data_IF_498286333310
#
_entry.id   IF_498286333310
#
_cell.length_a   1.000
_cell.length_b   1.000
_cell.length_c   1.000
_cell.angle_alpha   90.00
_cell.angle_beta   90.00
_cell.angle_gamma   90.00
#
_symmetry.space_group_name_H-M   'P 1'
#
loop_
_entity.id
_entity.type
_entity.pdbx_description
1 polymer ?
#
# COMPACT_ATOMS: atom_id res chain seq x y z
N UNK A 1 29.41 -2.71 2.37
CA UNK A 1 29.97 -1.19 3.48
C UNK A 1 29.44 -1.74 4.74
N UNK A 2 30.77 -0.98 5.30
CA UNK A 2 31.04 -1.62 6.90
C UNK A 2 29.87 -1.45 7.70
N UNK A 3 30.23 -2.60 8.71
CA UNK A 3 29.10 -2.86 9.69
C UNK A 3 29.28 -1.68 10.75
N UNK A 4 28.40 -0.82 10.84
CA UNK A 4 28.98 -0.07 12.53
C UNK A 4 27.45 -0.56 13.47
N UNK A 5 28.66 -0.86 14.17
CA UNK A 5 27.91 -1.32 16.11
C UNK A 5 27.14 -0.21 15.96
N UNK A 6 26.18 -1.27 16.90
CA UNK A 6 25.33 -0.47 17.39
C UNK A 6 25.88 0.47 18.68
N UNK A 7 25.75 1.54 18.79
CA UNK A 7 26.83 2.12 19.62
C UNK A 7 25.58 2.44 20.83
N UNK A 8 25.81 1.60 21.88
CA UNK A 8 24.87 1.59 23.01
C UNK A 8 24.70 2.92 23.96
N UNK A 9 25.35 3.92 23.16
CA UNK A 9 24.92 5.62 23.57
C UNK A 9 23.90 5.91 23.09
N UNK A 10 22.80 7.07 23.68
CA UNK A 10 21.79 7.65 23.48
C UNK A 10 22.00 8.33 22.33
N UNK A 11 21.62 8.87 21.06
CA UNK A 11 22.40 9.48 19.90
C UNK A 11 22.29 10.92 20.84
N UNK A 12 22.87 11.95 20.46
CA UNK A 12 22.70 13.55 20.79
C UNK A 12 21.35 13.96 20.63
N UNK A 13 20.88 14.53 21.52
CA UNK A 13 19.29 15.15 21.61
C UNK A 13 19.07 16.40 19.96
N UNK A 14 18.05 16.29 19.62
CA UNK A 14 18.39 16.77 18.31
C UNK A 14 18.84 16.31 16.83
N UNK A 15 19.74 15.26 17.25
CA UNK A 15 20.72 14.99 15.98
C UNK A 15 19.68 13.62 15.03
N UNK A 16 20.14 13.86 13.75
CA UNK A 16 19.33 12.87 12.87
C UNK A 16 18.96 11.80 12.98
N UNK A 17 19.54 10.50 14.23
CA UNK A 17 19.73 10.08 14.91
C UNK A 17 18.57 9.73 15.87
N UNK A 18 18.49 10.76 16.66
CA UNK A 18 17.77 10.97 17.58
C UNK A 18 16.13 11.18 16.87
N UNK A 19 16.07 11.95 16.12
CA UNK A 19 14.96 12.08 14.98
C UNK A 19 14.10 10.69 14.46
N UNK A 20 14.69 10.53 14.12
CA UNK A 20 14.42 8.84 13.42
C UNK A 20 14.35 7.86 14.59
N UNK A 21 14.67 7.48 15.56
CA UNK A 21 14.97 6.82 16.72
C UNK A 21 13.26 7.15 17.57
N UNK A 22 13.13 8.48 17.66
CA UNK A 22 11.63 8.91 18.65
C UNK A 22 10.52 9.89 17.48
N UNK A 23 10.74 9.59 16.26
CA UNK A 23 9.88 9.99 15.71
C UNK A 23 8.33 9.68 16.03
N UNK A 24 7.83 8.89 16.70
CA UNK A 24 6.47 8.80 16.72
C UNK A 24 6.21 9.55 17.99
N UNK A 25 6.70 9.48 19.29
CA UNK A 25 7.03 10.44 20.24
C UNK A 25 7.04 11.68 19.93
N UNK A 26 7.83 11.90 18.87
CA UNK A 26 8.19 13.98 18.59
C UNK A 26 7.09 14.15 18.52
N UNK A 27 6.62 12.89 17.38
CA UNK A 27 4.65 13.42 16.41
C UNK A 27 3.53 13.11 17.04
N UNK A 28 3.95 12.82 18.69
CA UNK A 28 2.95 12.50 19.38
C UNK A 28 2.75 13.88 20.38
N UNK A 29 3.50 14.62 20.72
CA UNK A 29 4.38 15.66 21.53
C UNK A 29 3.25 16.66 20.46
N UNK A 30 3.54 16.92 18.94
CA UNK A 30 3.04 17.36 18.01
C UNK A 30 1.70 17.49 18.15
N UNK A 31 0.61 16.39 18.17
CA UNK A 31 -0.56 16.20 18.04
C UNK A 31 -1.02 16.63 19.75
N UNK A 32 -0.62 16.14 21.00
CA UNK A 32 -1.07 16.48 22.15
C UNK A 32 -1.00 18.40 22.32
N UNK A 33 -0.48 18.82 21.67
CA UNK A 33 -0.50 20.14 21.60
C UNK A 33 -1.70 20.93 21.16
N UNK A 34 -2.23 20.12 20.09
CA UNK A 34 -3.48 20.14 19.27
C UNK A 34 -4.64 19.83 20.58
N UNK A 35 -4.30 19.28 21.07
CA UNK A 35 -5.22 18.45 22.26
C UNK A 35 -5.63 19.32 23.28
N UNK A 36 -4.32 19.53 24.10
CA UNK A 36 -3.84 20.18 25.23
C UNK A 36 -4.72 21.88 24.71
N UNK A 37 -4.86 22.33 23.61
CA UNK A 37 -5.33 23.80 23.41
C UNK A 37 -6.98 23.71 23.71
N UNK A 38 -7.54 22.58 23.43
CA UNK A 38 -8.69 22.50 23.89
C UNK A 38 -9.08 22.61 25.17
N UNK A 39 -8.29 22.60 26.22
CA UNK A 39 -8.47 22.85 27.26
C UNK A 39 -8.65 24.60 27.73
N UNK A 40 -8.34 25.42 26.85
CA UNK A 40 -8.38 26.82 27.21
C UNK A 40 -9.09 27.25 26.12
N UNK A 41 -9.59 28.32 26.86
CA UNK A 41 -11.05 28.94 26.08
C UNK A 41 -10.07 30.04 24.54
N UNK A 42 -9.30 30.44 24.82
CA UNK A 42 -8.62 30.82 23.49
C UNK A 42 -8.13 29.93 22.70
N UNK A 43 -7.40 29.16 23.03
CA UNK A 43 -7.05 28.32 22.10
C UNK A 43 -7.81 27.08 21.31
N UNK A 44 -8.80 26.86 22.21
CA UNK A 44 -9.68 26.15 21.82
C UNK A 44 -10.57 26.39 20.25
N UNK A 45 -10.76 27.76 19.91
CA UNK A 45 -11.35 27.67 18.46
C UNK A 45 -10.48 27.37 17.30
N UNK A 46 -9.02 27.25 18.00
CA UNK A 46 -8.28 27.01 16.60
C UNK A 46 -7.79 25.83 16.65
N UNK A 47 -7.54 24.83 17.97
CA UNK A 47 -7.66 23.61 18.06
C UNK A 47 -8.56 22.88 17.26
N UNK A 48 -10.13 23.02 17.64
CA UNK A 48 -11.12 22.22 16.81
C UNK A 48 -11.22 22.71 15.61
N UNK A 49 -10.53 23.38 14.84
CA UNK A 49 -10.36 22.96 13.56
C UNK A 49 -9.49 22.02 12.71
N UNK A 50 -8.17 21.46 13.89
CA UNK A 50 -7.29 20.57 13.49
C UNK A 50 -8.11 18.63 14.03
N UNK A 51 -8.50 19.08 14.85
CA UNK A 51 -9.34 17.82 15.68
C UNK A 51 -10.99 17.42 15.46
N UNK A 52 -11.74 18.22 14.91
CA UNK A 52 -13.46 17.75 14.38
C UNK A 52 -13.45 18.17 12.79
N UNK A 53 -14.19 17.44 12.55
CA UNK A 53 -14.39 17.81 11.07
C UNK A 53 -15.51 18.39 10.65
N UNK A 54 -14.87 19.60 9.82
CA UNK A 54 -15.45 20.85 10.01
C UNK A 54 -16.45 20.81 8.88
N UNK A 55 -17.27 22.44 8.57
CA UNK A 55 -18.76 22.25 7.57
C UNK A 55 -19.77 21.43 7.46
N UNK A 56 -20.09 21.53 8.75
CA UNK A 56 -21.44 20.40 9.04
C UNK A 56 -22.82 21.46 9.02
N UNK A 57 -23.36 21.03 8.46
CA UNK A 57 -25.02 21.62 7.79
C UNK A 57 -26.25 20.71 8.98
N UNK A 58 -27.01 21.41 9.60
CA UNK A 58 -27.82 20.83 10.02
C UNK A 58 -29.34 20.76 9.61
N UNK A 59 -29.86 19.52 9.31
CA UNK A 59 -30.70 19.39 9.15
C UNK A 59 -32.04 19.41 10.14
N UNK A 60 -32.78 19.93 10.28
CA UNK A 60 -33.99 20.00 10.78
C UNK A 60 -34.67 18.63 11.48
N UNK A 61 -35.14 17.63 12.19
CA UNK A 61 -36.00 16.78 11.92
C UNK A 61 -37.29 17.18 11.64
N UNK A 62 -37.51 16.48 10.54
CA UNK A 62 -38.80 16.87 9.81
C UNK A 62 -39.90 16.26 10.85
N UNK A 63 -40.94 16.61 11.77
CA UNK A 63 -42.00 16.21 12.72
C UNK A 63 -42.45 15.22 12.65
N UNK A 64 -42.65 14.60 11.57
CA UNK A 64 -43.24 13.34 11.57
C UNK A 64 -42.43 11.81 11.78
N UNK A 65 -41.05 11.41 11.70
CA UNK A 65 -40.86 10.71 12.18
C UNK A 65 -39.03 10.99 13.00
N UNK A 66 -38.97 9.98 14.04
CA UNK A 66 -38.07 9.85 15.02
C UNK A 66 -36.91 9.64 14.40
N UNK A 67 -36.06 10.45 13.80
CA UNK A 67 -35.29 10.78 12.82
C UNK A 67 -34.42 11.59 13.49
N UNK A 68 -33.06 11.49 14.29
CA UNK A 68 -31.75 12.29 14.96
C UNK A 68 -31.57 13.31 13.66
N UNK A 69 -31.16 14.52 13.97
CA UNK A 69 -31.29 15.80 13.57
C UNK A 69 -29.91 15.17 12.35
N UNK A 70 -30.37 14.83 11.13
CA UNK A 70 -29.00 14.89 9.88
C UNK A 70 -27.72 15.87 9.73
N UNK A 71 -26.65 15.56 10.63
CA UNK A 71 -25.60 16.06 9.79
C UNK A 71 -24.81 15.75 8.82
N UNK A 72 -24.86 16.68 7.69
CA UNK A 72 -24.34 16.78 6.21
C UNK A 72 -23.46 17.46 6.32
N UNK A 73 -22.49 17.28 5.48
CA UNK A 73 -20.93 17.71 4.98
C UNK A 73 -20.57 18.53 3.85
N UNK A 74 -19.86 19.81 3.84
CA UNK A 74 -19.42 19.88 2.03
C UNK A 74 -18.09 19.61 2.52
N UNK A 75 -17.42 19.88 1.45
CA UNK A 75 -15.61 19.70 1.74
C UNK A 75 -15.68 21.56 1.91
N UNK A 76 -14.35 21.70 2.67
CA UNK A 76 -13.62 22.91 2.51
C UNK A 76 -12.57 23.47 2.98
N UNK A 77 -11.86 24.16 2.36
CA UNK A 77 -10.01 24.86 2.88
C UNK A 77 -9.70 24.10 4.06
N UNK A 78 -10.58 24.17 5.26
CA UNK A 78 -10.85 23.79 6.79
C UNK A 78 -10.25 22.50 6.72
N UNK A 79 -10.52 21.29 6.14
CA UNK A 79 -10.31 20.40 6.27
C UNK A 79 -8.78 19.63 5.92
N UNK A 80 -7.95 20.93 5.49
CA UNK A 80 -6.34 20.98 5.36
C UNK A 80 -5.90 20.54 6.68
N UNK A 81 -6.25 21.19 7.41
CA UNK A 81 -6.20 21.45 8.86
C UNK A 81 -6.03 20.07 9.53
N UNK A 82 -7.60 19.16 9.26
CA UNK A 82 -7.94 18.27 10.07
C UNK A 82 -7.25 17.00 9.27
N UNK A 83 -6.96 16.69 8.36
CA UNK A 83 -5.95 15.65 7.00
C UNK A 83 -4.34 15.82 7.76
N UNK A 84 -4.49 17.35 7.95
CA UNK A 84 -2.89 17.00 9.07
C UNK A 84 -2.87 16.54 10.29
N UNK A 85 -3.55 16.91 10.71
CA UNK A 85 -4.18 16.23 12.30
C UNK A 85 -4.32 14.83 11.98
N UNK A 86 -4.66 14.32 11.54
CA UNK A 86 -5.01 12.35 11.44
C UNK A 86 -3.38 12.34 10.87
N UNK A 87 -2.89 13.00 9.87
CA UNK A 87 -1.98 12.89 9.52
C UNK A 87 -0.97 12.20 10.58
N UNK A 88 -0.68 13.08 11.72
CA UNK A 88 0.31 12.96 13.00
C UNK A 88 -0.43 11.78 13.36
N UNK A 89 -1.54 11.37 13.31
CA UNK A 89 -2.00 10.64 14.13
C UNK A 89 -1.80 8.92 13.17
N UNK A 90 -1.82 9.03 12.08
CA UNK A 90 -1.26 8.17 11.06
C UNK A 90 -0.13 7.36 11.92
N UNK A 91 0.81 8.62 11.45
CA UNK A 91 2.24 8.38 11.78
C UNK A 91 2.47 7.56 12.90
N UNK A 92 1.41 7.61 14.48
CA UNK A 92 1.52 7.37 15.45
C UNK A 92 1.31 6.11 15.58
N UNK A 93 0.06 5.30 14.68
CA UNK A 93 -0.74 4.61 14.52
C UNK A 93 0.68 3.62 14.05
N UNK A 94 1.05 3.67 12.80
CA UNK A 94 1.86 3.10 12.01
C UNK A 94 3.51 2.62 12.59
N UNK A 95 3.86 3.37 13.45
CA UNK A 95 5.00 2.92 14.50
C UNK A 95 4.47 2.23 15.06
N UNK A 96 3.40 2.00 16.03
CA UNK A 96 2.73 1.07 17.20
C UNK A 96 3.03 0.08 16.24
N UNK A 97 1.98 0.04 15.14
CA UNK A 97 1.99 -1.34 14.52
C UNK A 97 3.37 -1.88 14.39
N UNK A 98 3.96 -1.10 13.91
CA UNK A 98 5.71 -1.31 13.62
C UNK A 98 6.18 -2.00 14.53
N UNK A 99 6.27 -1.28 16.04
CA UNK A 99 6.79 -1.94 17.01
C UNK A 99 6.25 -2.87 17.33
N UNK A 100 5.63 -3.05 18.16
CA UNK A 100 4.25 -4.11 18.76
C UNK A 100 3.76 -5.04 17.79
N UNK A 101 3.55 -5.06 16.43
CA UNK A 101 2.90 -5.99 15.97
C UNK A 101 4.48 -6.28 14.84
N UNK A 102 4.73 -5.75 14.25
CA UNK A 102 5.40 -6.30 12.94
C UNK A 102 7.07 -7.01 13.36
N UNK A 103 7.06 -5.52 14.06
CA UNK A 103 8.45 -6.24 14.58
C UNK A 103 8.74 -7.45 15.68
N UNK A 104 7.46 -7.66 16.09
CA UNK A 104 7.56 -9.09 17.25
C UNK A 104 7.35 -10.09 16.75
N UNK A 105 6.55 -10.49 15.08
CA UNK A 105 7.02 -10.87 14.34
C UNK A 105 8.12 -11.63 14.04
N UNK A 106 8.74 -10.43 13.33
CA UNK A 106 10.27 -10.71 12.66
C UNK A 106 11.40 -11.37 13.70
N UNK A 107 11.29 -10.63 14.87
CA UNK A 107 12.12 -11.28 16.04
C UNK A 107 11.30 -12.44 16.13
N UNK A 108 10.48 -13.01 16.08
CA UNK A 108 9.71 -14.49 16.07
C UNK A 108 10.51 -15.40 15.22
N UNK A 109 10.30 -15.03 13.50
CA UNK A 109 10.36 -15.53 12.61
C UNK A 109 12.07 -15.25 12.32
N UNK A 110 13.00 -14.62 12.05
CA UNK A 110 14.59 -14.76 12.54
C UNK A 110 14.49 -14.29 10.82
N UNK A 111 14.07 -13.43 10.28
CA UNK A 111 14.36 -13.04 8.94
C UNK A 111 15.31 -12.73 8.22
N UNK A 112 16.23 -12.27 7.31
CA UNK A 112 17.17 -11.59 6.93
C UNK A 112 16.97 -10.67 6.57
N UNK A 113 17.20 -9.32 6.94
CA UNK A 113 17.33 -7.68 6.98
C UNK A 113 16.52 -7.57 5.36
N UNK A 114 17.06 -8.22 3.99
CA UNK A 114 16.00 -7.49 2.90
C UNK A 114 14.67 -7.93 3.17
N UNK A 115 14.01 -9.49 3.39
CA UNK A 115 13.02 -10.15 4.02
C UNK A 115 12.56 -9.12 4.65
N UNK A 116 12.78 -8.71 5.76
CA UNK A 116 12.10 -7.87 6.99
C UNK A 116 11.96 -6.49 6.66
N UNK A 117 12.43 -6.12 5.73
CA UNK A 117 11.58 -4.70 4.79
C UNK A 117 10.69 -4.86 4.51
N UNK A 118 11.00 -5.98 3.14
CA UNK A 118 9.72 -5.92 2.57
C UNK A 118 8.27 -7.15 3.02
N UNK A 119 8.60 -7.71 4.15
CA UNK A 119 7.58 -8.35 5.28
C UNK A 119 6.95 -7.16 5.81
N UNK A 120 7.60 -5.79 6.46
CA UNK A 120 7.28 -5.15 7.05
C UNK A 120 6.31 -3.83 6.25
N UNK A 121 6.70 -3.33 5.16
CA UNK A 121 6.01 -3.16 4.31
C UNK A 121 4.30 -3.39 3.55
N UNK A 122 4.71 -4.84 3.31
CA UNK A 122 3.51 -5.75 3.29
C UNK A 122 2.81 -5.71 4.28
N UNK A 123 2.84 -5.84 5.77
CA UNK A 123 2.40 -5.99 6.77
C UNK A 123 1.94 -4.92 6.77
N UNK A 124 2.12 -3.55 7.24
CA UNK A 124 1.42 -2.46 7.35
C UNK A 124 0.53 -1.87 6.29
N UNK A 125 0.48 -2.59 4.69
CA UNK A 125 -0.21 -1.65 3.82
C UNK A 125 -1.26 -2.74 4.16
N UNK A 126 -1.25 -4.36 4.99
CA UNK A 126 -2.43 -5.47 4.91
C UNK A 126 -2.96 -4.72 6.28
N UNK A 127 -2.63 -4.34 6.76
CA UNK A 127 -3.71 -3.76 8.07
C UNK A 127 -4.53 -2.66 7.58
N UNK A 128 -3.25 -1.38 6.94
CA UNK A 128 -4.08 -0.19 6.18
C UNK A 128 -5.10 -0.79 5.32
N UNK A 129 -5.09 -1.56 4.09
CA UNK A 129 -5.73 -2.09 3.53
C UNK A 129 -7.23 -3.20 4.31
N UNK A 130 -6.95 -3.49 5.12
CA UNK A 130 -8.31 -4.57 5.89
C UNK A 130 -8.88 -3.57 6.36
N UNK A 131 -8.72 -2.67 7.65
CA UNK A 131 -9.31 -1.45 8.15
C UNK A 131 -10.18 -0.76 7.28
N UNK A 132 -9.69 -0.23 6.12
CA UNK A 132 -9.96 0.39 4.88
C UNK A 132 -11.13 -0.45 4.40
N UNK A 133 -10.98 -1.64 3.96
CA UNK A 133 -12.35 -2.36 3.50
C UNK A 133 -13.62 -2.41 4.65
N UNK A 134 -13.38 -3.01 5.42
CA UNK A 134 -13.85 -3.18 6.82
C UNK A 134 -14.72 -1.89 6.95
N UNK A 135 -14.01 -0.48 6.92
CA UNK A 135 -14.77 1.08 7.36
C UNK A 135 -15.94 0.66 5.73
N UNK A 136 -15.50 1.27 4.79
CA UNK A 136 -15.91 1.53 3.67
C UNK A 136 -16.77 0.31 3.49
N UNK A 137 -17.15 -1.02 3.69
CA UNK A 137 -18.30 -2.18 3.73
C UNK A 137 -19.29 -0.87 4.57
N UNK A 138 -18.71 -0.98 5.91
CA UNK A 138 -19.70 -0.37 7.09
C UNK A 138 -20.61 1.12 6.28
N UNK A 139 -19.56 1.82 5.68
CA UNK A 139 -20.35 2.83 5.18
C UNK A 139 -21.34 2.65 3.95
N UNK A 140 -20.59 1.71 3.07
CA UNK A 140 -22.04 1.25 1.68
C UNK A 140 -23.00 0.69 2.29
N UNK A 141 -22.99 -0.21 3.74
CA UNK A 141 -24.09 -0.72 4.22
C UNK A 141 -25.09 -0.17 4.89
N UNK A 142 -24.14 1.46 5.58
CA UNK A 142 -25.09 2.55 6.62
C UNK A 142 -25.77 2.92 5.32
N UNK A 143 -25.45 3.29 4.16
CA UNK A 143 -26.19 4.39 2.92
C UNK A 143 -26.78 3.78 1.94
N UNK A 144 -27.05 2.15 2.05
CA UNK A 144 -28.22 1.45 2.01
C UNK A 144 -27.64 1.00 0.28
N UNK A 145 -26.24 1.58 -0.20
CA UNK A 145 -25.91 1.23 -1.54
C UNK A 145 -25.89 -0.11 -1.73
N UNK A 146 -25.80 -1.17 -0.73
CA UNK A 146 -25.99 -2.52 -1.50
C UNK A 146 -27.45 -3.14 -1.72
N UNK A 147 -28.84 -2.61 -1.10
CA UNK A 147 -29.88 -2.55 -1.77
C UNK A 147 -30.46 -1.86 -2.59
N UNK A 148 -29.80 -0.83 -2.90
CA UNK A 148 -30.38 0.44 -4.14
C UNK A 148 -29.11 0.77 -4.74
N UNK A 149 -28.08 -0.02 -5.73
CA UNK A 149 -27.16 0.39 -5.98
C UNK A 149 -26.97 1.15 -6.72
N UNK A 150 -28.52 2.05 -7.31
CA UNK A 150 -29.06 3.07 -7.89
C UNK A 150 -28.62 4.65 -7.63
N UNK A 151 -27.81 4.22 -5.92
CA UNK A 151 -27.06 5.54 -5.60
C UNK A 151 -25.72 5.66 -5.62
N UNK A 152 -25.48 4.78 -6.06
CA UNK A 152 -24.07 4.52 -6.82
C UNK A 152 -24.03 5.49 -7.59
N UNK A 153 -24.44 6.02 -8.48
CA UNK A 153 -24.48 7.23 -9.75
C UNK A 153 -25.44 7.69 -9.55
N UNK A 154 -26.49 8.07 -8.56
CA UNK A 154 -27.37 9.36 -8.65
C UNK A 154 -26.87 10.01 -7.82
N UNK A 155 -26.70 11.52 -8.24
CA UNK A 155 -26.34 12.74 -8.19
C UNK A 155 -26.86 13.41 -6.92
N UNK A 156 -26.53 13.12 -5.73
CA UNK A 156 -27.37 13.37 -4.39
C UNK A 156 -27.51 15.17 -5.05
N UNK A 157 -28.87 15.62 -4.93
CA UNK A 157 -29.53 17.13 -5.22
C UNK A 157 -28.61 17.84 -4.64
N UNK A 158 -27.88 17.54 -3.13
CA UNK A 158 -27.35 18.97 -2.81
C UNK A 158 -25.69 18.53 -2.98
N UNK A 159 -25.07 17.70 -3.52
CA UNK A 159 -23.38 17.69 -3.03
C UNK A 159 -23.21 17.75 -1.75
N UNK A 160 -23.69 16.65 -0.66
CA UNK A 160 -23.00 16.68 0.78
C UNK A 160 -22.86 14.69 1.07
N UNK A 161 -21.82 14.80 1.69
CA UNK A 161 -21.58 13.66 2.01
C UNK A 161 -22.08 13.93 4.05
N UNK A 162 -22.16 12.23 4.18
CA UNK A 162 -22.32 11.86 5.65
C UNK A 162 -21.29 11.91 6.17
N UNK A 163 -21.43 12.05 8.15
CA UNK A 163 -20.19 12.43 8.60
C UNK A 163 -19.46 11.16 8.33
N UNK A 164 -19.68 9.91 8.32
CA UNK A 164 -18.43 8.41 8.24
C UNK A 164 -18.10 8.72 6.73
N UNK A 165 -18.82 8.97 5.43
CA UNK A 165 -18.09 9.03 4.57
C UNK A 165 -17.49 10.39 4.32
N UNK A 166 -17.53 11.30 4.65
CA UNK A 166 -16.12 12.57 5.15
C UNK A 166 -15.15 12.24 5.93
N UNK A 167 -14.88 11.59 7.53
CA UNK A 167 -14.31 11.18 7.81
C UNK A 167 -13.24 10.12 7.16
N UNK A 168 -13.68 9.24 6.17
CA UNK A 168 -13.51 8.21 5.25
C UNK A 168 -12.30 8.76 4.68
N UNK A 169 -12.82 9.54 3.93
CA UNK A 169 -12.08 10.41 2.89
C UNK A 169 -10.72 11.18 3.58
N UNK A 170 -11.28 12.08 4.89
CA UNK A 170 -10.03 12.70 5.15
C UNK A 170 -9.00 11.45 5.75
N UNK A 171 -9.46 10.83 6.72
CA UNK A 171 -8.52 9.49 7.26
C UNK A 171 -7.96 8.60 5.91
N UNK A 172 -8.21 8.54 4.74
CA UNK A 172 -7.62 8.20 3.90
C UNK A 172 -6.66 9.07 2.76
N UNK A 173 -7.05 10.38 3.48
CA UNK A 173 -6.03 11.36 2.60
C UNK A 173 -4.85 11.59 3.90
N UNK A 174 -5.06 11.67 4.72
CA UNK A 174 -4.41 11.23 6.15
C UNK A 174 -3.15 10.48 5.86
N UNK A 175 -3.69 9.33 5.66
CA UNK A 175 -2.89 8.22 5.33
C UNK A 175 -2.08 8.17 4.06
N UNK A 176 -2.62 8.82 2.96
CA UNK A 176 -1.39 8.41 1.93
C UNK A 176 -0.42 9.80 2.27
N UNK A 177 -1.08 11.02 2.60
CA UNK A 177 0.55 12.17 3.70
C UNK A 177 1.12 11.56 4.24
N UNK A 178 0.95 10.81 5.29
CA UNK A 178 1.38 10.16 6.12
C UNK A 178 3.06 9.48 5.59
N UNK A 179 2.58 9.02 4.54
CA UNK A 179 3.71 8.13 3.68
C UNK A 179 4.90 9.24 3.25
N UNK A 180 4.69 10.68 3.37
CA UNK A 180 5.85 11.37 2.68
C UNK A 180 7.10 11.20 3.73
N UNK A 181 6.48 11.61 4.81
CA UNK A 181 7.60 11.75 6.06
C UNK A 181 8.05 10.04 6.33
N UNK A 182 7.16 9.22 6.25
CA UNK A 182 7.67 7.38 6.54
C UNK A 182 8.71 7.31 5.19
N UNK A 183 8.74 7.59 4.48
CA UNK A 183 9.49 7.65 3.47
C UNK A 183 11.26 8.30 4.12
N UNK A 184 11.19 9.29 4.26
CA UNK A 184 11.81 9.21 5.60
C UNK A 184 12.70 9.14 6.39
N UNK A 185 11.74 8.25 7.29
CA UNK A 185 12.04 7.83 8.17
C UNK A 185 12.20 6.60 8.06
N UNK A 186 11.77 5.91 7.03
CA UNK A 186 12.38 4.33 6.28
C UNK A 186 13.92 4.19 6.20
N UNK A 187 14.46 5.39 5.68
CA UNK A 187 15.33 5.95 5.14
C UNK A 187 15.44 4.67 3.69
N UNK A 188 14.38 5.14 2.55
CA UNK A 188 13.99 4.48 1.01
C UNK A 188 15.13 5.01 0.74
N UNK A 189 16.33 3.93 -0.19
CA UNK A 189 16.87 4.04 -1.07
C UNK A 189 16.75 5.35 -1.88
N UNK A 190 17.33 6.54 -2.46
CA UNK A 190 17.32 7.48 -3.33
C UNK A 190 16.86 7.04 -4.66
N UNK A 191 17.12 5.68 -5.18
CA UNK A 191 16.59 5.15 -6.40
C UNK A 191 14.62 4.85 -6.39
N UNK A 192 14.41 4.71 -4.84
CA UNK A 192 13.51 4.24 -5.02
C UNK A 192 12.51 4.93 -4.64
N UNK A 193 12.96 6.51 -4.50
CA UNK A 193 12.01 7.23 -4.07
C UNK A 193 11.35 8.21 -4.93
N UNK A 194 11.52 8.15 -6.33
CA UNK A 194 10.71 8.69 -7.06
C UNK A 194 9.19 7.98 -7.29
N UNK A 195 9.60 6.79 -7.94
CA UNK A 195 8.47 5.59 -7.93
C UNK A 195 7.76 5.63 -6.92
N UNK A 196 7.97 5.58 -5.28
CA UNK A 196 7.27 6.04 -4.10
C UNK A 196 6.37 7.35 -4.09
N UNK A 197 7.16 8.04 -5.08
CA UNK A 197 6.27 9.50 -4.74
C UNK A 197 4.98 9.37 -5.84
N UNK A 198 5.54 9.11 -7.27
CA UNK A 198 4.05 8.49 -8.01
C UNK A 198 3.51 7.51 -7.53
N UNK A 199 3.77 6.31 -6.63
CA UNK A 199 2.39 5.88 -6.35
C UNK A 199 1.59 6.44 -5.04
N UNK A 200 2.20 6.89 -4.10
CA UNK A 200 1.52 7.69 -3.17
C UNK A 200 0.60 9.09 -4.04
N UNK A 201 1.44 10.14 -4.93
CA UNK A 201 1.05 11.32 -5.16
C UNK A 201 -0.62 9.89 -6.54
N UNK A 202 -0.18 9.40 -6.91
CA UNK A 202 -1.65 8.62 -7.79
C UNK A 202 -2.47 8.46 -6.83
N UNK A 203 -2.44 8.00 -5.69
CA UNK A 203 -3.77 7.45 -3.87
C UNK A 203 -4.12 8.80 -3.96
N UNK A 204 -3.45 9.77 -3.97
CA UNK A 204 -4.09 11.41 -3.34
C UNK A 204 -4.65 12.04 -4.07
N UNK A 205 -4.17 11.55 -5.41
CA UNK A 205 -4.90 12.27 -6.87
C UNK A 205 -6.30 11.71 -6.73
N UNK A 206 -6.55 10.37 -6.89
CA UNK A 206 -7.83 9.81 -7.06
C UNK A 206 -8.75 9.98 -5.62
N UNK A 207 -8.00 10.02 -4.69
CA UNK A 207 -8.62 10.39 -3.31
C UNK A 207 -9.53 11.60 -2.98
N UNK A 208 -8.41 12.59 -3.23
CA UNK A 208 -8.94 13.91 -3.31
C UNK A 208 -9.64 14.40 -4.58
N UNK A 209 -9.54 13.88 -5.96
CA UNK A 209 -10.23 13.56 -7.35
C UNK A 209 -11.94 13.35 -6.64
N UNK A 210 -12.05 12.17 -6.11
CA UNK A 210 -13.43 11.92 -5.16
C UNK A 210 -14.05 12.52 -4.33
N UNK A 211 -13.27 13.18 -3.37
CA UNK A 211 -13.74 14.10 -2.53
C UNK A 211 -14.15 15.25 -2.72
N UNK A 212 -13.20 15.67 -3.74
CA UNK A 212 -13.58 17.54 -4.25
C UNK A 212 -14.71 17.85 -5.41
N UNK A 213 -14.86 16.11 -5.87
CA UNK A 213 -16.03 16.48 -6.93
C UNK A 213 -17.07 15.72 -7.00
N UNK A 214 -16.59 15.24 -5.44
CA UNK A 214 -18.12 14.78 -4.67
C UNK A 214 -18.93 13.48 -5.40
N UNK A 215 -17.51 12.46 -5.85
CA UNK A 215 -17.90 11.52 -6.66
C UNK A 215 -18.03 10.45 -5.02
N UNK A 216 -18.77 10.82 -4.19
CA UNK A 216 -18.49 10.40 -2.43
C UNK A 216 -18.81 8.59 -2.67
N UNK A 217 -19.80 8.18 -3.26
CA UNK A 217 -20.49 6.99 -3.22
C UNK A 217 -19.75 5.71 -4.06
N UNK A 218 -19.19 6.44 -5.40
CA UNK A 218 -18.39 6.25 -6.84
C UNK A 218 -17.06 5.67 -6.16
N UNK A 219 -16.43 6.88 -5.94
CA UNK A 219 -15.13 6.95 -4.85
C UNK A 219 -14.90 5.80 -4.64
N UNK A 220 -15.74 5.64 -3.00
CA UNK A 220 -15.90 4.64 -2.09
C UNK A 220 -15.77 3.82 -2.93
N UNK A 221 -16.93 2.93 -3.41
CA UNK A 221 -16.97 1.58 -4.64
C UNK A 221 -15.57 1.37 -4.89
N UNK A 222 -15.01 2.21 -5.82
CA UNK A 222 -13.76 1.79 -6.33
C UNK A 222 -12.48 1.58 -5.91
N UNK A 223 -12.42 2.55 -4.82
CA UNK A 223 -11.42 2.92 -3.48
C UNK A 223 -11.38 1.28 -3.03
N UNK A 224 -12.42 0.96 -2.36
CA UNK A 224 -12.76 -0.27 -2.49
C UNK A 224 -12.88 -1.73 -2.76
N UNK A 225 -12.72 -1.82 -4.02
CA UNK A 225 -12.26 -2.85 -5.21
C UNK A 225 -10.73 -2.77 -5.56
N UNK A 226 -10.25 -1.76 -5.24
CA UNK A 226 -8.72 -1.30 -5.00
C UNK A 226 -8.02 -2.16 -3.71
N UNK A 227 -8.58 -1.67 -2.63
CA UNK A 227 -8.07 -2.20 -1.55
C UNK A 227 -7.97 -3.34 -1.33
N UNK A 228 -9.21 -3.92 -1.58
CA UNK A 228 -9.13 -5.26 -1.07
C UNK A 228 -8.48 -6.24 -2.40
N UNK A 229 -8.13 -6.08 -3.65
CA UNK A 229 -7.25 -6.40 -4.53
C UNK A 229 -5.97 -6.65 -3.85
N UNK A 230 -5.28 -5.20 -3.56
CA UNK A 230 -4.28 -4.88 -2.23
C UNK A 230 -4.10 -5.97 -1.29
N UNK A 231 -4.99 -5.54 -0.36
CA UNK A 231 -5.30 -6.68 0.87
C UNK A 231 -4.57 -8.08 0.43
N UNK A 232 -5.41 -8.60 -0.41
CA UNK A 232 -5.06 -9.70 -1.20
C UNK A 232 -4.02 -10.03 -1.60
N UNK A 233 -3.51 -9.18 -2.15
CA UNK A 233 -1.98 -9.34 -2.59
C UNK A 233 -0.75 -9.22 -1.65
N UNK A 234 -0.83 -8.21 -0.80
CA UNK A 234 -0.04 -7.90 0.40
C UNK A 234 -0.24 -9.44 1.45
N UNK A 235 -1.44 -9.96 1.50
CA UNK A 235 -1.45 -11.13 2.31
C UNK A 235 -0.85 -12.20 1.51
N UNK A 236 -0.67 -12.66 0.38
CA UNK A 236 -0.12 -13.62 -0.68
C UNK A 236 1.46 -13.12 0.32
N UNK A 237 1.87 -12.09 -0.14
CA UNK A 237 3.37 -11.95 -0.01
C UNK A 237 3.77 -12.05 1.64
N UNK A 238 2.79 -11.77 2.26
CA UNK A 238 2.85 -12.58 3.82
C UNK A 238 3.39 -13.58 3.76
N UNK A 239 2.16 -14.53 3.05
CA UNK A 239 2.36 -15.95 3.13
C UNK A 239 3.72 -16.35 2.85
N UNK A 240 3.91 -16.19 1.62
CA UNK A 240 5.02 -16.24 0.69
C UNK A 240 6.47 -15.66 1.54
N UNK A 241 6.67 -14.98 1.98
CA UNK A 241 7.82 -14.55 3.37
C UNK A 241 7.86 -15.51 4.57
N UNK A 242 6.61 -16.26 4.73
CA UNK A 242 6.56 -17.07 6.27
C UNK A 242 7.30 -18.23 5.82
N UNK A 243 6.75 -18.73 4.54
CA UNK A 243 7.01 -20.10 4.37
C UNK A 243 7.37 -20.42 2.68
N UNK A 244 8.42 -20.88 2.05
CA UNK A 244 8.79 -20.95 0.68
C UNK A 244 7.89 -22.23 0.26
N UNK A 245 7.26 -23.25 0.99
CA UNK A 245 6.57 -25.00 0.93
C UNK A 245 4.89 -24.06 -0.11
N UNK A 246 4.69 -22.73 0.40
CA UNK A 246 3.36 -21.97 -0.68
C UNK A 246 3.50 -21.68 -2.06
N UNK A 247 4.54 -22.14 -2.49
CA UNK A 247 4.68 -21.51 -3.97
C UNK A 247 4.03 -21.95 -4.90
N UNK A 248 3.62 -22.59 -4.38
CA UNK A 248 1.84 -23.48 -5.57
C UNK A 248 0.78 -22.81 -5.41
N UNK A 249 0.95 -22.39 -4.17
CA UNK A 249 -0.61 -21.73 -3.93
C UNK A 249 -0.46 -20.15 -4.18
N UNK A 250 0.85 -19.37 -4.75
CA UNK A 250 0.88 -18.24 -4.81
C UNK A 250 0.81 -18.18 -6.52
N UNK A 251 1.06 -19.18 -7.21
CA UNK A 251 0.04 -18.89 -8.53
C UNK A 251 -1.12 -18.89 -8.63
N UNK A 252 -1.82 -19.75 -7.58
CA UNK A 252 -3.30 -19.66 -7.91
C UNK A 252 -4.12 -18.24 -7.63
N UNK A 253 -3.32 -17.68 -6.13
CA UNK A 253 -3.10 -16.17 -6.01
C UNK A 253 -3.03 -15.40 -7.05
N UNK A 254 -2.26 -15.21 -8.15
CA UNK A 254 -1.91 -14.84 -8.93
C UNK A 254 -2.92 -14.51 -10.39
N UNK A 255 -3.42 -15.51 -10.22
CA UNK A 255 -5.16 -15.71 -10.96
C UNK A 255 -6.07 -14.84 -10.31
N UNK A 256 -6.79 -15.26 -8.98
CA UNK A 256 -7.14 -14.11 -7.94
C UNK A 256 -7.05 -12.71 -8.39
N UNK A 257 -5.59 -12.69 -8.03
CA UNK A 257 -5.32 -11.30 -8.28
C UNK A 257 -5.84 -10.51 -10.13
N UNK A 258 -5.46 -11.20 -10.76
CA UNK A 258 -5.75 -10.61 -12.08
C UNK A 258 -7.33 -10.41 -12.04
N UNK A 259 -8.01 -11.69 -11.86
CA UNK A 259 -9.31 -11.66 -11.62
C UNK A 259 -10.00 -10.24 -10.92
N UNK A 260 -9.39 -10.16 -9.98
CA UNK A 260 -10.04 -8.84 -9.13
C UNK A 260 -9.85 -7.64 -9.78
N UNK A 261 -8.81 -7.51 -10.36
CA UNK A 261 -8.37 -6.27 -11.15
C UNK A 261 -8.91 -6.69 -11.89
N UNK A 262 -9.34 -7.35 -12.87
CA UNK A 262 -10.75 -7.03 -14.02
C UNK A 262 -11.85 -7.00 -13.61
N UNK A 263 -11.98 -7.75 -12.63
CA UNK A 263 -13.36 -6.86 -11.72
C UNK A 263 -13.58 -5.34 -11.34
N UNK A 264 -12.33 -5.38 -10.87
CA UNK A 264 -12.27 -3.68 -10.68
C UNK A 264 -12.44 -2.66 -12.15
N UNK A 265 -11.61 -3.37 -12.88
CA UNK A 265 -11.86 -2.35 -14.06
C UNK A 265 -13.30 -2.38 -14.81
N UNK A 266 -13.44 -3.41 -14.87
CA UNK A 266 -15.28 -3.66 -15.50
C UNK A 266 -15.79 -2.50 -14.53
N UNK A 267 -16.31 -2.82 -12.98
CA UNK A 267 -17.05 -2.11 -12.69
C UNK A 267 -16.45 -0.25 -12.54
N UNK A 268 -15.31 -0.09 -12.39
CA UNK A 268 -14.52 1.27 -13.16
C UNK A 268 -15.46 1.67 -14.52
N UNK A 269 -15.32 1.04 -15.27
CA UNK A 269 -15.92 1.27 -16.93
C UNK A 269 -17.16 1.18 -17.11
N UNK A 270 -18.27 0.47 -16.20
CA UNK A 270 -19.74 0.36 -15.73
C UNK A 270 -20.28 1.56 -15.31
N UNK A 271 -19.23 2.08 -14.13
CA UNK A 271 -19.96 3.04 -13.08
C UNK A 271 -19.76 4.13 -14.29
N UNK A 272 -18.41 4.05 -14.93
CA UNK A 272 -18.18 5.67 -15.87
C UNK A 272 -19.46 6.08 -16.74
N UNK A 273 -19.63 4.62 -17.73
CA UNK A 273 -20.68 4.65 -18.55
C UNK A 273 -21.79 5.00 -18.32
N UNK A 274 -22.19 4.51 -16.98
CA UNK A 274 -23.29 4.91 -15.91
C UNK A 274 -23.77 6.63 -15.67
N UNK A 275 -22.45 6.99 -15.02
CA UNK A 275 -22.48 8.30 -14.69
C UNK A 275 -22.33 9.54 -15.64
N UNK A 276 -21.96 9.27 -17.19
CA UNK A 276 -22.34 10.14 -17.85
C UNK A 276 -23.65 9.72 -18.67
N UNK A 277 -24.38 8.43 -18.55
CA UNK A 277 -25.46 8.33 -19.50
C UNK A 277 -26.22 8.87 -18.14
N UNK A 278 -26.42 9.00 -17.21
CA UNK A 278 -27.61 9.28 -16.23
C UNK A 278 -27.57 10.88 -16.03
N UNK A 279 -26.04 11.45 -16.24
CA UNK A 279 -25.95 12.82 -16.81
C UNK A 279 -26.96 13.17 -17.87
N UNK A 280 -26.76 12.51 -18.96
CA UNK A 280 -27.20 13.56 -20.06
C UNK A 280 -28.78 13.43 -20.54
N UNK A 281 -29.23 12.57 -19.79
CA UNK A 281 -31.01 12.38 -19.38
C UNK A 281 -31.70 13.27 -18.67
N UNK A 282 -31.07 14.66 -17.77
CA UNK A 282 -31.53 15.09 -17.15
C UNK A 282 -31.06 16.59 -16.96
N UNK A 283 -31.81 17.12 -17.62
CA UNK A 283 -31.99 18.49 -17.88
C UNK A 283 -30.73 19.74 -18.82
N UNK A 284 -31.77 19.81 -20.45
CA UNK A 284 -30.56 20.66 -21.15
C UNK A 284 -29.82 21.85 -20.62
N UNK A 285 -30.93 22.40 -19.44
CA UNK A 285 -30.54 23.76 -18.85
C UNK A 285 -29.30 23.79 -17.41
N UNK A 286 -29.15 22.20 -17.30
CA UNK A 286 -28.19 22.02 -16.60
C UNK A 286 -27.05 21.68 -17.22
N UNK A 287 -26.60 21.67 -18.43
CA UNK A 287 -25.63 21.41 -18.85
C UNK A 287 -24.73 23.05 -18.82
N UNK A 288 -25.43 24.09 -18.64
CA UNK A 288 -25.09 25.11 -18.40
C UNK A 288 -24.51 25.03 -16.81
N UNK A 289 -24.66 24.20 -16.12
CA UNK A 289 -23.35 23.79 -14.84
C UNK A 289 -22.23 23.73 -15.11
N UNK A 290 -21.23 23.84 -14.98
CA UNK A 290 -19.92 24.52 -15.01
C UNK A 290 -19.55 22.82 -16.06
N UNK A 291 -19.45 23.07 -17.36
CA UNK A 291 -18.69 22.10 -18.23
C UNK A 291 -17.09 21.55 -17.56
N UNK A 292 -16.56 22.77 -17.12
CA UNK A 292 -15.29 22.22 -16.22
C UNK A 292 -15.34 20.91 -14.99
N UNK A 293 -16.23 21.28 -14.69
CA UNK A 293 -16.39 20.05 -13.33
C UNK A 293 -16.93 18.43 -13.95
N UNK A 294 -18.01 18.98 -14.59
CA UNK A 294 -17.80 17.72 -15.69
C UNK A 294 -16.45 17.03 -16.54
N UNK A 295 -15.91 17.73 -16.97
CA UNK A 295 -14.81 17.70 -17.58
C UNK A 295 -13.79 17.11 -16.65
N UNK A 296 -13.85 17.61 -15.48
CA UNK A 296 -12.82 17.29 -14.05
C UNK A 296 -12.91 15.81 -13.88
N UNK A 297 -14.61 15.57 -13.29
CA UNK A 297 -15.52 13.93 -13.31
C UNK A 297 -14.63 12.91 -14.33
N UNK A 298 -14.94 13.31 -15.80
CA UNK A 298 -14.36 12.13 -16.61
C UNK A 298 -12.63 12.18 -16.55
N UNK A 299 -12.35 13.63 -16.70
CA UNK A 299 -10.45 12.76 -16.35
C UNK A 299 -10.13 11.82 -15.25
N UNK A 300 -10.96 12.54 -13.88
CA UNK A 300 -10.31 11.72 -12.78
C UNK A 300 -10.81 10.20 -13.08
N UNK A 301 -11.90 9.94 -13.52
CA UNK A 301 -12.71 8.72 -13.44
C UNK A 301 -11.74 7.97 -14.71
N UNK A 302 -11.53 8.35 -15.79
CA UNK A 302 -10.55 7.87 -17.16
C UNK A 302 -9.14 7.76 -16.58
N UNK A 303 -8.28 8.49 -15.90
CA UNK A 303 -7.56 8.15 -14.99
C UNK A 303 -7.57 7.12 -14.89
N UNK A 304 -8.37 7.09 -13.82
CA UNK A 304 -8.56 5.50 -12.81
C UNK A 304 -8.28 4.42 -13.90
N UNK A 305 -9.23 4.85 -14.79
CA UNK A 305 -9.72 3.25 -15.64
C UNK A 305 -8.20 2.73 -16.33
N UNK A 306 -7.85 3.75 -16.85
CA UNK A 306 -6.23 3.73 -17.61
C UNK A 306 -5.23 3.25 -16.82
N UNK A 307 -5.16 3.84 -15.52
CA UNK A 307 -4.09 3.15 -14.37
C UNK A 307 -4.50 1.55 -14.54
N UNK A 308 -5.71 1.12 -14.07
CA UNK A 308 -6.45 -0.09 -13.74
C UNK A 308 -5.82 -0.89 -15.25
N UNK A 309 -6.13 -0.64 -16.14
CA UNK A 309 -5.68 -1.35 -17.51
C UNK A 309 -4.27 -1.52 -17.64
N UNK A 310 -3.54 -0.39 -17.29
CA UNK A 310 -2.29 -0.26 -17.27
C UNK A 310 -1.62 -1.75 -16.69
N UNK A 311 -2.11 -1.46 -15.53
CA UNK A 311 -1.52 -2.39 -14.32
C UNK A 311 -1.85 -3.59 -14.40
N UNK A 312 -3.27 -3.96 -15.28
CA UNK A 312 -3.42 -5.60 -14.94
C UNK A 312 -3.03 -5.89 -16.56
N UNK A 313 -2.61 -5.14 -17.62
CA UNK A 313 -1.74 -5.42 -18.67
C UNK A 313 -0.38 -5.73 -18.28
N UNK A 314 -0.03 -5.16 -17.55
CA UNK A 314 1.56 -5.38 -17.23
C UNK A 314 1.90 -6.96 -16.30
N UNK A 315 0.66 -7.26 -15.41
CA UNK A 315 0.54 -8.15 -14.59
C UNK A 315 0.15 -9.54 -15.53
N UNK A 316 -0.84 -9.14 -16.11
CA UNK A 316 -0.77 -10.29 -16.92
C UNK A 316 0.08 -10.59 -18.23
N UNK A 317 0.63 -10.26 -19.10
CA UNK A 317 2.09 -10.11 -19.64
C UNK A 317 2.72 -10.97 -18.77
N UNK A 318 3.21 -10.35 -17.10
CA UNK A 318 4.15 -11.11 -16.67
C UNK A 318 4.00 -12.40 -16.21
N UNK A 319 2.32 -12.69 -16.13
CA UNK A 319 2.27 -14.35 -15.83
C UNK A 319 2.44 -15.06 -16.63
N UNK A 320 1.77 -14.22 -18.12
CA UNK A 320 1.47 -14.93 -19.26
C UNK A 320 3.54 -15.57 -19.94
N UNK A 321 4.52 -14.70 -19.33
CA UNK A 321 5.88 -14.70 -19.63
C UNK A 321 6.23 -16.07 -18.78
N UNK A 322 5.92 -16.14 -17.17
CA UNK A 322 6.05 -17.27 -16.53
C UNK A 322 5.25 -18.47 -16.98
N UNK A 323 4.32 -18.59 -17.36
CA UNK A 323 3.51 -20.15 -18.21
C UNK A 323 4.26 -20.23 -19.08
N UNK A 324 4.59 -19.39 -20.36
CA UNK A 324 5.54 -19.92 -21.29
C UNK A 324 6.60 -20.00 -20.98
N UNK A 325 7.49 -19.79 -19.71
CA UNK A 325 8.77 -20.14 -19.19
C UNK A 325 8.78 -21.76 -18.54
N UNK A 326 7.55 -22.12 -17.85
CA UNK A 326 7.00 -23.16 -16.98
C UNK A 326 6.34 -24.49 -18.47
N UNK A 327 6.16 -24.09 -19.53
CA UNK A 327 5.72 -24.90 -20.46
C UNK A 327 6.66 -25.19 -21.04
N UNK A 328 7.38 -24.25 -21.50
CA UNK A 328 9.29 -23.81 -22.27
C UNK A 328 10.21 -25.37 -21.63
N UNK A 329 10.28 -25.03 -19.36
CA UNK A 329 10.50 -25.91 -19.22
C UNK A 329 10.08 -27.75 -18.81
N UNK A 330 8.84 -28.04 -18.57
CA UNK A 330 8.58 -29.18 -19.12
C UNK A 330 8.19 -29.65 -20.85
N UNK A 331 8.35 -29.14 -21.64
CA UNK A 331 8.83 -29.52 -23.08
C UNK A 331 10.32 -29.72 -23.22
N UNK A 332 11.15 -29.31 -22.62
CA UNK A 332 12.74 -29.17 -22.53
C UNK A 332 13.04 -30.62 -22.85
N UNK A 333 13.25 -31.71 -23.50
CA UNK A 333 13.97 -33.08 -23.50
C UNK A 333 14.81 -33.08 -22.62
N UNK A 334 14.66 -34.21 -21.06
CA UNK A 334 16.10 -34.65 -20.50
C UNK A 334 16.83 -34.62 -21.14
N UNK A 335 17.82 -33.85 -21.45
CA UNK A 335 19.17 -34.31 -22.20
C UNK A 335 20.11 -35.11 -20.65
N UNK A 336 19.77 -36.92 -20.47
CA UNK A 336 20.74 -36.88 -19.61
C UNK A 336 21.92 -36.73 -20.06
N UNK A 337 22.43 -36.69 -19.12
CA UNK A 337 24.30 -36.65 -19.38
C UNK A 337 24.44 -37.51 -19.00
N UNK A 338 25.23 -37.66 -20.55
CA UNK A 338 26.21 -38.70 -21.06
C UNK A 338 27.48 -38.62 -19.89
N UNK A 339 26.96 -39.59 -18.77
CA UNK A 339 28.67 -40.05 -18.33
C UNK A 339 29.37 -40.37 -19.19
N UNK A 340 30.27 -40.26 -19.77
CA UNK A 340 31.39 -40.62 -20.65
C UNK A 340 32.14 -42.06 -19.63
N UNK A 341 31.49 -43.42 -20.23
CA UNK A 341 32.18 -44.36 -19.27
C UNK A 341 33.57 -44.69 -19.80
N UNK A 342 34.65 -43.88 -19.11
CA UNK A 342 35.75 -44.36 -19.74
C UNK A 342 36.02 -45.64 -19.08
N UNK A 343 36.52 -46.37 -19.60
CA UNK A 343 37.06 -48.40 -19.99
C UNK A 343 38.79 -48.43 -19.95
N UNK A 344 38.63 -48.91 -18.82
CA UNK A 344 40.04 -49.66 -18.76
C UNK A 344 40.14 -50.64 -17.61
N UNK A 345 41.07 -51.34 -18.75
CA UNK A 345 40.82 -53.11 -18.03
C UNK A 345 41.45 -53.29 -16.22
N UNK A 346 40.76 -54.61 -16.27
CA UNK A 346 40.97 -55.61 -14.93
C UNK A 346 42.66 -56.16 -15.14
N UNK A 347 43.09 -55.87 -13.84
CA UNK A 347 44.26 -57.45 -13.16
C UNK A 347 44.75 -56.69 -12.21
N UNK A 348 45.13 -56.96 -11.07
CA UNK A 348 45.13 -58.20 -9.94
C UNK A 348 46.21 -58.48 -9.35
N UNK A 349 46.17 -58.11 -7.74
CA UNK A 349 46.70 -58.54 -6.88
C UNK A 349 48.40 -59.03 -6.52
N UNK A 350 48.47 -58.04 -5.29
CA UNK A 350 49.49 -58.86 -4.23
C UNK A 350 51.02 -58.51 -4.23
N UNK A 351 51.43 -57.93 -2.99
CA UNK A 351 52.42 -57.55 -2.05
C UNK A 351 53.80 -57.99 -2.57
N UNK A 352 54.74 -56.74 -2.00
CA UNK A 352 56.11 -57.64 -2.02
C UNK A 352 56.98 -56.01 -1.35
N UNK A 353 57.63 -56.57 -0.30
CA UNK A 353 58.52 -55.95 0.57
C UNK A 353 60.35 -55.08 -0.02
N UNK A 354 60.63 -54.42 0.43
CA UNK A 354 62.16 -54.17 0.99
C UNK A 354 63.23 -53.46 -0.06
N UNK A 355 63.53 -52.43 0.38
CA UNK A 355 65.03 -51.82 0.33
C UNK A 355 65.10 -51.06 -0.44
N UNK A 356 65.96 -49.73 0.07
CA UNK A 356 67.32 -48.79 0.14
C UNK A 356 68.13 -48.77 -1.32
N UNK A 357 68.44 -47.17 -1.05
CA UNK A 357 69.93 -46.70 -1.05
C UNK A 357 69.68 -45.30 -1.29
N UNK A 358 70.05 -44.51 -0.67
CA UNK A 358 70.82 -43.67 -0.45
C UNK A 358 71.96 -42.95 -1.86
N UNK A 359 71.64 -41.82 -2.40
CA UNK A 359 72.75 -40.57 -1.87
C UNK A 359 72.59 -39.39 -2.37
N UNK A 360 72.72 -38.45 -1.19
CA UNK A 360 73.29 -37.05 -1.52
C UNK A 360 72.49 -35.64 -2.30
N UNK A 361 72.19 -34.32 -1.27
CA UNK A 361 72.16 -33.00 -1.74
C UNK A 361 73.60 -32.39 -2.14
N UNK A 362 73.44 -31.33 -2.45
CA UNK A 362 72.85 -30.17 -2.01
C UNK A 362 72.36 -28.90 -3.04
N UNK A 363 72.14 -28.10 -2.31
CA UNK A 363 71.98 -26.28 -2.68
C UNK A 363 71.77 -25.65 -4.24
N UNK A 364 71.09 -24.93 -4.39
CA UNK A 364 70.98 -23.35 -4.41
C UNK A 364 70.15 -23.07 -3.64
N UNK A 365 69.75 -21.81 -3.36
CA UNK A 365 68.45 -20.59 -3.52
C UNK A 365 69.44 -19.46 -4.35
N UNK A 366 68.39 -18.51 -4.92
CA UNK A 366 68.73 -17.33 -5.45
C UNK A 366 67.32 -16.83 -6.51
N UNK A 367 66.17 -15.80 -6.61
CA UNK A 367 66.42 -14.81 -6.26
C UNK A 367 65.08 -14.11 -6.70
N UNK A 368 64.47 -13.13 -6.20
CA UNK A 368 63.73 -12.33 -6.52
C UNK A 368 64.02 -10.74 -7.49
N UNK A 369 63.28 -10.68 -8.65
CA UNK A 369 62.76 -9.70 -9.13
C UNK A 369 61.85 -9.90 -10.44
N UNK A 370 60.74 -8.99 -10.67
CA UNK A 370 60.18 -7.82 -10.29
C UNK A 370 59.13 -7.56 -9.87
#
# INVERSE_FOLDING_TARGET
MAFRKKSTKNPPVLSHEFILQNHADLVACVGMFFVLGLMFEGTAEASIVFITLQHSVTFPAAEDRATESKFLYYYGIKDLATVFFYMLVAIIIHATIQEYVLDKINRRMQFPKPKQSKFNESGQFSVFYLVSCIWGTFILISENCLADPTLLWRAHPHNMMTFQMKFFYISQLAYWFHAFPELYFQRTKKQDIPRQLVYIGLHLFHIAGAYLLYLNHLGLVLLMMHYFVELLSHICDLFYFSDEKYQKEVSLWAIVFILGRLVTLIVSVLTVGFHLAGGQNRNPDGITGNVNVLAAKIAVLSSSCTIQAYITWNLFNVQLQRWMEEDATLQAPSVKKKRTKGRSSRKGTENGVAASHRVDSPHKKKEKSS
#
